data_IF_526719528586
#
_entry.id   IF_526719528586
#
_cell.length_a   1.000
_cell.length_b   1.000
_cell.length_c   1.000
_cell.angle_alpha   90.00
_cell.angle_beta   90.00
_cell.angle_gamma   90.00
#
_symmetry.space_group_name_H-M   'P 1'
#
loop_
_entity.id
_entity.type
_entity.pdbx_description
1 polymer ?
#
# COMPACT_ATOMS: atom_id res chain seq x y z
N UNK A 1 -11.54 14.79 -24.50
CA UNK A 1 -11.11 13.24 -23.98
C UNK A 1 -11.46 11.86 -24.73
N UNK A 2 -12.61 11.92 -25.35
CA UNK A 2 -13.40 11.15 -26.39
C UNK A 2 -13.06 11.54 -27.78
N UNK A 3 -12.52 12.71 -28.33
CA UNK A 3 -12.16 13.22 -29.63
C UNK A 3 -11.03 12.64 -30.19
N UNK A 4 -10.02 12.46 -28.98
CA UNK A 4 -8.56 11.54 -29.46
C UNK A 4 -8.60 9.82 -29.74
N UNK A 5 -9.80 9.52 -29.78
CA UNK A 5 -9.67 8.06 -30.17
C UNK A 5 -9.68 7.16 -28.98
N UNK A 6 -9.12 7.76 -28.09
CA UNK A 6 -8.52 7.20 -26.85
C UNK A 6 -9.87 6.28 -25.70
N UNK A 7 -10.39 4.82 -25.97
CA UNK A 7 -11.48 4.76 -25.11
C UNK A 7 -10.97 4.91 -23.33
N UNK A 8 -11.12 6.04 -22.76
CA UNK A 8 -10.54 6.27 -21.57
C UNK A 8 -11.46 5.25 -20.61
N UNK A 9 -12.43 4.55 -20.89
CA UNK A 9 -13.26 3.55 -20.30
C UNK A 9 -12.62 2.17 -20.36
N UNK A 10 -11.88 1.80 -21.20
CA UNK A 10 -10.98 0.89 -21.28
C UNK A 10 -9.78 0.24 -20.46
N UNK A 11 -8.91 1.65 -20.69
CA UNK A 11 -8.32 2.07 -19.92
C UNK A 11 -8.47 2.37 -18.17
N UNK A 12 -9.03 2.83 -17.95
CA UNK A 12 -9.57 2.99 -16.50
C UNK A 12 -9.89 1.22 -15.52
N UNK A 13 -10.87 0.77 -16.77
CA UNK A 13 -11.43 -0.95 -16.50
C UNK A 13 -10.16 -1.81 -16.17
N UNK A 14 -9.34 -1.76 -17.49
CA UNK A 14 -8.13 -2.23 -17.52
C UNK A 14 -6.98 -2.20 -16.01
N UNK A 15 -6.84 -1.02 -15.50
CA UNK A 15 -6.61 -0.84 -14.20
C UNK A 15 -6.87 -0.53 -13.10
N UNK A 16 -7.87 -0.58 -12.98
CA UNK A 16 -8.87 -1.21 -11.82
C UNK A 16 -8.99 -2.78 -11.84
N UNK A 17 -9.10 -3.59 -12.98
CA UNK A 17 -9.08 -5.05 -12.68
C UNK A 17 -7.66 -5.24 -12.81
N UNK A 18 -6.75 -4.96 -13.02
CA UNK A 18 -5.36 -5.30 -12.50
C UNK A 18 -5.13 -5.08 -11.10
N UNK A 19 -5.78 -3.89 -10.72
CA UNK A 19 -5.57 -3.37 -9.54
C UNK A 19 -6.09 -4.35 -8.65
N UNK A 20 -7.61 -4.76 -9.04
CA UNK A 20 -8.37 -5.87 -8.45
C UNK A 20 -7.95 -7.03 -7.97
N UNK A 21 -7.42 -7.62 -9.47
CA UNK A 21 -6.70 -8.88 -9.57
C UNK A 21 -5.33 -9.15 -8.48
N UNK A 22 -4.22 -7.91 -8.67
CA UNK A 22 -3.46 -8.05 -7.40
C UNK A 22 -3.84 -7.68 -5.93
N UNK A 23 -4.67 -7.43 -5.61
CA UNK A 23 -5.23 -6.93 -4.22
C UNK A 23 -5.99 -7.93 -3.92
N UNK A 24 -6.78 -9.51 -4.83
CA UNK A 24 -7.35 -10.19 -4.60
C UNK A 24 -5.98 -11.62 -4.57
N UNK A 25 -5.15 -11.38 -5.42
CA UNK A 25 -4.26 -12.64 -5.23
C UNK A 25 -3.58 -12.44 -3.72
N UNK A 26 -3.13 -10.84 -3.41
CA UNK A 26 -2.29 -10.55 -2.18
C UNK A 26 -3.15 -11.58 -0.91
N UNK A 27 -4.60 -10.79 -1.18
CA UNK A 27 -6.01 -11.07 0.16
C UNK A 27 -5.72 -12.74 0.43
N UNK A 28 -5.55 -13.54 -1.02
CA UNK A 28 -5.90 -15.02 -0.77
C UNK A 28 -4.14 -15.77 -0.24
N UNK A 29 -2.77 -14.77 -0.23
CA UNK A 29 -2.24 -15.01 0.31
C UNK A 29 -2.09 -15.08 1.36
N UNK A 30 -2.43 -14.00 1.97
CA UNK A 30 -2.40 -13.68 3.18
C UNK A 30 -3.37 -14.56 4.12
N UNK A 31 -4.43 -14.63 3.33
CA UNK A 31 -5.59 -15.70 4.36
C UNK A 31 -4.63 -16.96 4.21
N UNK A 32 -4.12 -17.78 3.54
CA UNK A 32 -3.49 -19.22 3.46
C UNK A 32 -2.12 -19.04 4.49
N UNK A 33 -1.70 -17.57 5.18
CA UNK A 33 -0.24 -17.42 5.64
C UNK A 33 -0.72 -17.78 7.15
N UNK A 34 -1.87 -16.68 7.51
CA UNK A 34 -2.44 -16.22 8.58
C UNK A 34 -2.90 -17.69 9.34
N UNK A 35 -3.54 -18.57 8.92
CA UNK A 35 -4.31 -20.00 8.81
C UNK A 35 -5.90 -19.69 9.71
N UNK A 36 -6.28 -18.62 9.29
CA UNK A 36 -7.51 -18.09 9.26
C UNK A 36 -7.97 -17.04 9.23
N UNK A 37 -9.18 -16.26 8.63
CA UNK A 37 -9.90 -15.01 8.68
C UNK A 37 -10.58 -14.88 9.73
N UNK A 38 -9.99 -14.00 10.49
CA UNK A 38 -10.92 -13.40 11.64
C UNK A 38 -11.60 -12.14 11.25
N UNK A 39 -12.67 -11.36 11.86
CA UNK A 39 -13.64 -10.25 11.24
C UNK A 39 -12.00 -8.75 11.35
N UNK A 40 -11.44 -8.96 12.32
CA UNK A 40 -10.57 -8.19 12.53
C UNK A 40 -9.47 -7.72 11.53
N UNK A 41 -9.40 -8.76 10.80
CA UNK A 41 -8.44 -8.87 9.48
C UNK A 41 -8.72 -7.91 8.62
N UNK A 42 -9.97 -7.53 8.16
CA UNK A 42 -10.21 -6.07 7.28
C UNK A 42 -9.70 -5.10 7.78
N UNK A 43 -9.72 -4.27 8.74
CA UNK A 43 -10.03 -3.22 9.77
C UNK A 43 -7.95 -3.01 9.91
N UNK A 44 -7.35 -3.68 9.97
CA UNK A 44 -5.84 -3.79 10.20
C UNK A 44 -5.03 -3.99 9.05
N UNK A 45 -5.54 -4.22 7.92
CA UNK A 45 -4.81 -4.45 7.03
C UNK A 45 -5.52 -3.28 6.03
N UNK A 46 -6.60 -2.44 5.83
CA UNK A 46 -7.25 -1.59 5.33
C UNK A 46 -5.77 -0.33 5.91
N UNK A 47 -5.74 0.04 7.41
CA UNK A 47 -4.91 1.17 7.80
C UNK A 47 -3.56 0.57 7.36
N UNK A 48 -3.29 -0.46 7.04
CA UNK A 48 -1.66 -0.56 6.51
C UNK A 48 -1.95 -0.43 4.70
N UNK A 49 -2.74 -0.36 4.07
CA UNK A 49 -2.73 0.23 3.28
C UNK A 49 -3.27 1.55 3.00
N UNK A 50 -3.39 2.55 4.07
CA UNK A 50 -3.75 3.74 3.78
C UNK A 50 -2.37 3.82 4.47
N UNK A 51 -1.91 3.71 5.41
CA UNK A 51 -0.21 4.33 5.90
C UNK A 51 0.90 3.81 4.85
N UNK A 52 0.96 3.02 3.42
CA UNK A 52 1.51 2.98 2.44
C UNK A 52 1.46 4.11 1.06
N UNK A 53 0.07 4.33 1.14
CA UNK A 53 -0.70 5.60 0.10
C UNK A 53 -0.36 6.20 1.05
N UNK A 54 0.10 6.95 1.97
CA UNK A 54 0.55 8.33 3.04
C UNK A 54 1.98 8.54 2.86
N UNK A 55 2.43 7.27 3.35
CA UNK A 55 4.05 7.35 3.22
C UNK A 55 4.61 7.41 1.69
N UNK A 56 3.78 6.71 0.46
CA UNK A 56 4.06 6.62 -0.92
C UNK A 56 3.79 8.59 -1.92
N UNK A 57 2.50 9.17 -1.12
CA UNK A 57 2.12 10.18 -1.12
C UNK A 57 1.10 10.10 -2.40
N UNK A 58 0.36 10.68 -1.96
CA UNK A 58 -1.15 11.22 -2.88
C UNK A 58 -1.15 11.66 -3.90
N UNK A 59 -0.96 10.45 -5.24
CA UNK A 59 -0.75 10.88 -6.35
C UNK A 59 0.32 10.06 -6.87
N UNK A 60 1.23 9.70 -6.51
CA UNK A 60 2.36 9.20 -6.99
C UNK A 60 2.23 7.40 -6.94
N UNK A 61 1.71 6.97 -7.90
CA UNK A 61 1.64 5.32 -8.28
C UNK A 61 3.17 4.67 -8.11
N UNK A 62 3.97 5.46 -8.49
CA UNK A 62 5.97 4.55 -8.31
C UNK A 62 6.00 5.07 -6.65
N UNK A 63 5.31 6.34 -6.12
CA UNK A 63 5.89 6.10 -4.33
C UNK A 63 4.94 5.30 -3.20
N UNK A 64 3.76 5.01 -4.05
CA UNK A 64 3.17 3.83 -3.40
C UNK A 64 3.56 2.82 -3.44
N UNK A 65 3.90 2.59 -4.79
CA UNK A 65 4.38 0.81 -5.17
C UNK A 65 5.81 0.71 -4.06
N UNK A 66 6.93 1.84 -3.82
CA UNK A 66 8.01 1.70 -3.38
C UNK A 66 7.71 1.58 -1.61
N UNK A 67 7.13 2.34 -1.27
CA UNK A 67 6.75 2.21 0.29
C UNK A 67 5.80 1.15 0.50
N UNK A 68 4.86 0.50 -0.40
CA UNK A 68 4.67 -0.75 0.04
C UNK A 68 5.67 -1.99 0.16
N UNK A 69 6.42 -1.76 -0.25
CA UNK A 69 7.53 -3.22 -0.36
C UNK A 69 8.55 -2.95 0.81
N UNK A 70 8.78 -1.73 0.89
CA UNK A 70 9.83 -0.96 2.27
C UNK A 70 8.87 -1.66 3.26
N UNK A 71 7.47 -0.61 3.66
CA UNK A 71 6.94 -1.35 5.07
C UNK A 71 6.66 -2.64 4.79
N UNK A 72 6.58 -3.35 3.57
CA UNK A 72 6.40 -4.63 3.80
C UNK A 72 7.22 -5.57 4.05
N UNK A 73 8.96 -5.60 3.50
CA UNK A 73 9.56 -5.75 3.89
C UNK A 73 10.16 -5.78 5.46
N UNK A 74 10.30 -4.61 5.95
CA UNK A 74 10.26 -4.04 7.02
C UNK A 74 9.49 -4.52 8.49
N UNK A 75 8.33 -4.72 8.22
CA UNK A 75 7.56 -5.16 8.88
C UNK A 75 7.50 -6.45 9.17
N UNK A 76 8.01 -7.43 8.06
CA UNK A 76 8.15 -9.01 8.15
C UNK A 76 9.29 -9.08 8.80
N UNK A 77 10.53 -8.35 8.50
CA UNK A 77 11.68 -8.44 8.95
C UNK A 77 12.13 -8.10 11.07
N UNK A 78 11.05 -7.07 10.73
CA UNK A 78 11.11 -6.99 12.35
C UNK A 78 9.95 -8.46 12.98
N UNK A 79 8.65 -8.64 12.51
CA UNK A 79 8.88 -9.60 13.30
C UNK A 79 8.94 -11.02 13.28
N UNK A 80 10.02 -10.93 12.30
CA UNK A 80 11.09 -12.50 12.17
C UNK A 80 11.94 -12.04 14.02
N UNK A 81 12.43 -11.08 13.68
CA UNK A 81 13.33 -10.90 15.01
C UNK A 81 12.63 -10.63 16.65
N UNK A 82 11.72 -9.91 16.33
CA UNK A 82 10.48 -9.47 17.69
C UNK A 82 9.56 -9.48 16.97
N UNK A 83 8.38 -10.67 17.76
CA UNK A 83 7.59 -11.36 17.16
C UNK A 83 6.41 -10.38 17.96
N UNK A 84 5.33 -9.63 17.09
CA UNK A 84 4.35 -8.76 17.84
C UNK A 84 5.12 -7.18 17.87
N UNK A 85 6.18 -7.09 17.19
CA UNK A 85 6.45 -5.42 17.30
C UNK A 85 6.57 -4.73 15.92
N UNK A 86 6.29 -5.81 14.89
CA UNK A 86 6.28 -5.68 13.26
C UNK A 86 4.93 -4.28 13.24
N UNK A 87 3.94 -4.40 13.77
CA UNK A 87 3.01 -3.76 13.69
C UNK A 87 3.27 -2.00 14.34
N UNK A 88 4.20 -1.72 15.28
CA UNK A 88 4.71 -0.41 15.82
C UNK A 88 5.75 0.27 14.96
N UNK A 89 6.58 -0.86 14.02
CA UNK A 89 7.79 -0.46 13.57
C UNK A 89 6.79 0.35 12.15
N UNK A 90 6.13 0.09 11.50
CA UNK A 90 5.17 0.26 10.54
C UNK A 90 4.69 2.14 10.55
N UNK A 91 3.79 1.82 12.20
CA UNK A 91 3.82 3.26 12.31
C UNK A 91 4.67 4.13 12.87
N UNK A 92 5.82 3.54 13.23
CA UNK A 92 7.15 4.58 13.23
C UNK A 92 7.73 5.26 12.17
N UNK A 93 7.99 4.12 11.28
CA UNK A 93 8.17 4.46 9.91
C UNK A 93 7.60 5.47 9.14
N UNK A 94 6.05 5.47 8.94
CA UNK A 94 4.69 6.52 9.00
C UNK A 94 5.22 7.53 9.23
N UNK A 95 5.19 8.23 11.00
CA UNK A 95 5.59 9.27 11.16
C UNK A 95 7.24 9.82 11.33
N UNK A 96 8.04 8.74 10.57
CA UNK A 96 9.05 9.17 10.65
C UNK A 96 9.25 9.56 8.65
N UNK A 97 8.84 9.18 7.85
CA UNK A 97 8.31 9.59 6.57
C UNK A 97 7.34 11.28 7.00
N UNK A 98 6.48 11.46 7.48
CA UNK A 98 5.76 12.83 7.60
C UNK A 98 6.80 13.45 8.09
N UNK A 99 7.51 13.34 9.11
CA UNK A 99 8.36 14.61 9.45
C UNK A 99 8.99 15.27 8.65
N UNK A 100 10.37 14.17 7.85
CA UNK A 100 11.39 14.26 7.27
C UNK A 100 10.80 14.77 5.42
N UNK A 101 9.58 14.31 5.12
CA UNK A 101 8.74 14.33 3.84
C UNK A 101 7.38 14.37 4.25
N UNK A 102 6.52 14.87 4.05
CA UNK A 102 4.90 15.65 4.70
C UNK A 102 4.40 15.32 3.69
N UNK A 103 4.96 15.06 2.31
CA UNK A 103 3.89 15.23 1.05
C UNK A 103 4.60 13.14 0.64
N UNK A 104 5.03 12.46 1.35
CA UNK A 104 5.59 11.07 1.26
C UNK A 104 6.94 11.12 0.14
N UNK A 105 6.96 10.19 0.11
CA UNK A 105 8.79 9.55 -0.36
C UNK A 105 8.78 10.30 -2.32
N UNK A 106 7.84 10.20 -2.96
CA UNK A 106 7.51 10.63 -4.04
C UNK A 106 6.47 11.59 -4.18
N UNK A 107 5.64 11.87 -3.54
CA UNK A 107 4.96 13.28 -3.80
C UNK A 107 5.17 14.27 -4.57
N UNK A 108 4.55 14.21 -5.56
CA UNK A 108 5.14 15.25 -6.50
C UNK A 108 4.17 16.49 -6.39
N UNK A 109 4.87 17.38 -5.93
CA UNK A 109 4.47 18.88 -5.69
C UNK A 109 4.28 19.39 -7.06
N UNK A 110 3.00 19.19 -8.10
CA UNK A 110 3.10 19.83 -9.37
C UNK A 110 2.30 20.91 -8.75
N UNK A 111 2.98 21.76 -9.22
CA UNK A 111 2.35 23.86 -9.78
C UNK A 111 1.77 23.14 -11.21
#
# INVERSE_FOLDING_TARGET
>A
LQALGINVKLAFSTVFFLGGLAAGVGGVLIAGYSGGVSPYFSGTWLIYGFIVVVVGGMGSLGGSALAALLIGISRQYVNYYAPGLGDFVVVILLALVLIFRPQGLLGKVSH
#
